data_IF_546589721117
#
_entry.id   IF_546589721117
#
_cell.length_a   1.000
_cell.length_b   1.000
_cell.length_c   1.000
_cell.angle_alpha   90.00
_cell.angle_beta   90.00
_cell.angle_gamma   90.00
#
_symmetry.space_group_name_H-M   'P 1'
#
loop_
_entity.id
_entity.type
_entity.pdbx_description
1 polymer ?
#
# COMPACT_ATOMS: atom_id res chain seq x y z
N UNK A 1 -55.07 -27.08 -72.64
CA UNK A 1 -53.45 -27.14 -72.12
C UNK A 1 -53.88 -26.35 -70.85
N UNK A 2 -53.65 -27.54 -69.83
CA UNK A 2 -53.43 -26.88 -68.19
C UNK A 2 -52.48 -26.22 -67.93
N UNK A 3 -52.69 -24.56 -67.83
CA UNK A 3 -51.59 -23.87 -67.10
C UNK A 3 -51.25 -24.45 -65.65
N UNK A 4 -49.87 -25.14 -65.30
CA UNK A 4 -49.36 -25.24 -64.01
C UNK A 4 -48.77 -23.91 -63.66
N UNK A 5 -49.30 -23.31 -62.27
CA UNK A 5 -48.77 -22.55 -61.56
C UNK A 5 -47.56 -22.93 -60.35
N UNK A 6 -46.63 -22.36 -60.94
CA UNK A 6 -45.36 -22.59 -60.02
C UNK A 6 -45.59 -22.37 -58.58
N UNK A 7 -44.78 -23.26 -57.87
CA UNK A 7 -45.26 -23.13 -56.15
C UNK A 7 -43.86 -22.07 -56.21
N UNK A 8 -44.24 -21.38 -54.90
CA UNK A 8 -43.64 -20.38 -54.61
C UNK A 8 -42.41 -21.30 -53.42
N UNK A 9 -40.94 -20.57 -53.96
CA UNK A 9 -40.12 -20.82 -53.18
C UNK A 9 -40.43 -20.41 -51.66
N UNK A 10 -39.33 -21.05 -50.70
CA UNK A 10 -39.73 -20.58 -49.31
C UNK A 10 -38.45 -19.14 -49.50
N UNK A 11 -39.06 -18.11 -48.99
CA UNK A 11 -38.50 -16.78 -48.36
C UNK A 11 -37.44 -17.06 -46.99
N UNK A 12 -36.14 -16.95 -47.46
CA UNK A 12 -35.43 -17.33 -46.72
C UNK A 12 -35.28 -15.66 -45.65
N UNK A 13 -35.80 -16.11 -44.51
CA UNK A 13 -35.71 -14.61 -43.56
C UNK A 13 -34.97 -14.53 -43.03
N UNK A 14 -33.68 -13.47 -43.56
CA UNK A 14 -32.38 -13.09 -43.14
C UNK A 14 -32.80 -12.30 -41.59
N UNK A 15 -34.01 -12.13 -40.94
CA UNK A 15 -34.07 -11.40 -39.76
C UNK A 15 -34.01 -12.45 -38.42
N UNK A 16 -33.74 -13.41 -39.01
CA UNK A 16 -34.17 -14.60 -37.78
C UNK A 16 -32.65 -15.00 -37.88
N UNK A 17 -31.39 -15.08 -38.82
CA UNK A 17 -30.23 -15.36 -38.56
C UNK A 17 -29.21 -14.59 -38.56
N UNK A 18 -29.68 -12.93 -38.36
CA UNK A 18 -29.06 -12.04 -37.72
C UNK A 18 -29.56 -11.85 -36.21
N UNK A 19 -30.95 -12.00 -35.39
CA UNK A 19 -30.82 -11.95 -33.99
C UNK A 19 -30.28 -13.17 -33.74
N UNK A 20 -30.43 -14.73 -34.08
CA UNK A 20 -29.60 -15.31 -33.78
C UNK A 20 -28.17 -15.19 -33.34
N UNK A 21 -27.14 -14.26 -34.28
CA UNK A 21 -25.96 -13.89 -34.40
C UNK A 21 -25.57 -13.43 -33.27
N UNK A 22 -26.71 -11.74 -32.88
CA UNK A 22 -26.54 -11.18 -31.67
C UNK A 22 -26.60 -11.54 -30.55
N UNK A 23 -27.70 -12.91 -30.55
CA UNK A 23 -27.67 -13.60 -29.03
C UNK A 23 -26.52 -14.23 -28.91
N UNK A 24 -25.87 -14.80 -30.20
CA UNK A 24 -24.91 -15.73 -29.52
C UNK A 24 -23.74 -14.86 -28.82
N UNK A 25 -23.60 -13.43 -29.37
CA UNK A 25 -22.67 -12.85 -28.92
C UNK A 25 -22.38 -12.13 -27.59
N UNK A 26 -23.73 -12.12 -26.84
CA UNK A 26 -24.00 -11.42 -25.95
C UNK A 26 -23.98 -12.67 -24.72
N UNK A 27 -23.97 -13.76 -25.31
CA UNK A 27 -23.62 -15.24 -23.97
C UNK A 27 -22.14 -15.20 -24.35
N UNK A 28 -21.36 -15.15 -25.52
CA UNK A 28 -20.15 -15.33 -25.15
C UNK A 28 -19.66 -14.18 -24.35
N UNK A 29 -20.21 -13.24 -24.13
CA UNK A 29 -19.46 -11.78 -23.59
C UNK A 29 -19.64 -12.17 -22.10
N UNK A 30 -21.02 -12.97 -22.07
CA UNK A 30 -21.48 -12.80 -20.32
C UNK A 30 -20.93 -14.21 -19.56
N UNK A 31 -20.32 -14.94 -20.04
CA UNK A 31 -20.14 -16.10 -20.05
C UNK A 31 -18.19 -15.90 -19.36
N UNK A 32 -17.61 -15.14 -20.27
CA UNK A 32 -16.18 -14.73 -20.42
C UNK A 32 -16.29 -13.20 -19.21
N UNK A 33 -16.56 -12.52 -19.36
CA UNK A 33 -16.95 -11.27 -17.82
C UNK A 33 -17.52 -12.17 -16.55
N UNK A 34 -18.22 -13.35 -16.69
CA UNK A 34 -18.46 -14.44 -15.50
C UNK A 34 -17.14 -14.80 -14.92
N UNK A 35 -16.66 -15.20 -15.60
CA UNK A 35 -15.06 -15.81 -15.39
C UNK A 35 -14.30 -15.44 -14.38
N UNK A 36 -13.86 -13.59 -14.86
CA UNK A 36 -13.60 -12.61 -14.71
C UNK A 36 -13.87 -12.48 -12.87
N UNK A 37 -15.16 -12.52 -12.60
CA UNK A 37 -15.93 -12.06 -11.36
C UNK A 37 -15.35 -13.27 -10.46
N UNK A 38 -15.28 -14.70 -10.94
CA UNK A 38 -15.47 -15.24 -10.25
C UNK A 38 -13.86 -15.98 -9.80
N UNK A 39 -13.07 -15.50 -10.90
CA UNK A 39 -11.73 -15.53 -10.61
C UNK A 39 -10.84 -14.23 -10.89
N UNK A 40 -10.55 -13.07 -9.32
CA UNK A 40 -10.37 -11.65 -9.97
C UNK A 40 -8.72 -11.95 -10.13
N UNK A 41 -8.19 -10.79 -10.87
CA UNK A 41 -7.25 -10.54 -11.27
C UNK A 41 -6.37 -10.71 -10.15
N UNK A 42 -5.16 -11.83 -9.54
CA UNK A 42 -4.77 -11.30 -8.86
C UNK A 42 -3.32 -10.51 -9.08
N UNK A 43 -3.27 -9.45 -9.93
CA UNK A 43 -2.15 -8.49 -9.67
C UNK A 43 -3.13 -7.44 -9.28
N UNK A 44 -4.41 -7.64 -9.16
CA UNK A 44 -5.11 -5.95 -8.27
C UNK A 44 -5.38 -6.60 -6.78
N UNK A 45 -4.91 -7.70 -6.31
CA UNK A 45 -4.71 -7.83 -4.88
C UNK A 45 -3.30 -7.12 -4.59
N UNK A 46 -3.83 -5.75 -3.26
CA UNK A 46 -2.60 -5.18 -2.61
C UNK A 46 -1.66 -6.18 -2.11
N UNK A 47 -0.68 -5.75 -1.82
CA UNK A 47 0.56 -7.00 -1.67
C UNK A 47 2.01 -5.60 -0.99
N UNK A 48 2.52 -5.81 -0.24
CA UNK A 48 3.84 -4.93 -0.23
C UNK A 48 4.50 -5.46 -0.71
N UNK A 49 5.20 -4.82 -1.86
CA UNK A 49 6.28 -5.46 -2.77
C UNK A 49 7.68 -5.23 -1.61
N UNK A 50 8.01 -4.65 -0.98
CA UNK A 50 8.81 -4.21 0.09
C UNK A 50 9.19 -4.73 1.16
N UNK A 51 10.26 -4.61 2.36
CA UNK A 51 10.38 -5.17 3.82
C UNK A 51 9.75 -4.60 4.59
N UNK A 52 9.22 -3.30 4.64
CA UNK A 52 8.29 -2.49 5.56
C UNK A 52 6.86 -2.28 5.39
N UNK A 53 6.12 -1.82 6.58
CA UNK A 53 4.75 -2.04 6.29
C UNK A 53 4.37 -0.75 5.47
N UNK A 54 3.43 -0.69 5.01
CA UNK A 54 2.41 0.50 4.64
C UNK A 54 1.69 0.94 5.54
N UNK A 55 0.91 2.00 5.59
CA UNK A 55 -0.15 2.63 6.65
C UNK A 55 -0.74 3.94 6.06
N UNK A 56 -2.03 3.78 6.17
CA UNK A 56 -2.99 5.13 5.73
C UNK A 56 -3.41 5.90 6.71
N UNK A 57 -3.14 6.98 6.98
CA UNK A 57 -3.83 8.32 7.96
C UNK A 57 -4.46 9.50 7.35
N UNK A 58 -5.87 9.58 7.19
CA UNK A 58 -6.30 10.29 6.58
C UNK A 58 -5.85 10.24 4.89
N UNK A 59 -5.28 11.55 4.48
CA UNK A 59 -4.21 11.88 3.42
C UNK A 59 -2.80 11.49 3.45
N UNK A 60 -2.52 10.87 4.20
CA UNK A 60 -1.47 10.40 4.65
C UNK A 60 -1.02 9.35 4.47
N UNK A 61 -0.11 9.24 3.30
CA UNK A 61 0.49 7.89 2.67
C UNK A 61 1.73 7.26 3.36
N UNK A 62 1.66 6.02 3.75
CA UNK A 62 3.46 5.81 4.25
C UNK A 62 3.23 4.85 3.66
N UNK A 63 4.66 3.90 2.49
CA UNK A 63 4.81 3.02 2.20
C UNK A 63 6.69 2.49 2.62
N UNK A 64 6.80 1.49 2.86
CA UNK A 64 7.68 0.84 3.08
C UNK A 64 8.51 1.03 4.31
N UNK A 65 7.89 1.07 5.41
CA UNK A 65 8.19 1.86 6.49
C UNK A 65 8.68 0.57 7.54
N UNK A 66 10.31 1.03 7.49
CA UNK A 66 11.41 0.02 8.43
C UNK A 66 11.83 0.89 9.29
N UNK A 67 12.31 0.02 10.40
CA UNK A 67 13.52 0.64 11.25
C UNK A 67 14.37 0.00 11.28
N UNK A 68 15.95 0.61 10.91
CA UNK A 68 16.79 0.17 10.82
C UNK A 68 18.15 0.52 12.06
N UNK A 69 18.36 -0.64 12.56
CA UNK A 69 19.21 -0.05 13.76
C UNK A 69 19.57 -2.29 14.37
N UNK A 70 20.12 -1.99 15.21
CA UNK A 70 21.11 -3.38 15.92
C UNK A 70 20.74 -3.16 17.69
N UNK A 71 19.27 -2.52 17.46
CA UNK A 71 18.82 -2.54 19.14
C UNK A 71 20.02 -2.39 20.36
N UNK A 72 21.09 -1.44 20.07
CA UNK A 72 21.89 -0.70 21.30
C UNK A 72 21.94 0.58 21.10
N UNK A 73 21.12 1.38 20.02
CA UNK A 73 20.75 3.05 20.35
C UNK A 73 20.10 3.11 19.33
N UNK A 74 20.01 4.22 18.85
CA UNK A 74 18.96 5.15 17.78
C UNK A 74 18.55 4.08 17.11
N UNK A 75 17.53 3.73 15.89
CA UNK A 75 16.97 3.83 15.01
C UNK A 75 16.51 4.83 13.91
N UNK A 76 17.25 4.31 13.01
CA UNK A 76 16.57 5.31 12.05
C UNK A 76 15.42 4.93 11.02
N UNK A 77 14.52 5.83 10.75
CA UNK A 77 13.30 5.53 10.08
C UNK A 77 13.63 6.01 8.79
N UNK A 78 13.19 4.36 8.25
CA UNK A 78 13.37 4.51 6.44
C UNK A 78 11.92 3.87 5.51
N UNK A 79 11.71 4.93 4.83
CA UNK A 79 10.18 4.65 4.12
C UNK A 79 9.99 5.52 3.18
N UNK A 80 8.68 5.47 2.54
CA UNK A 80 8.20 7.23 2.18
C UNK A 80 7.33 7.85 2.80
N UNK A 81 6.53 8.92 2.71
CA UNK A 81 5.24 9.52 3.09
C UNK A 81 4.77 10.57 1.83
N UNK A 82 3.91 10.05 1.86
CA UNK A 82 3.01 11.46 0.71
C UNK A 82 2.17 11.64 1.38
N UNK A 83 1.75 13.13 1.13
CA UNK A 83 0.45 13.76 1.61
C UNK A 83 -0.27 13.92 -0.07
N UNK A 84 -1.61 12.95 0.31
CA UNK A 84 -2.37 12.92 -1.28
C UNK A 84 -3.31 14.22 -0.83
N UNK A 85 -3.22 15.02 0.16
CA UNK A 85 -4.39 16.07 0.65
C UNK A 85 -3.36 17.80 -0.49
N UNK A 86 -4.34 18.68 -0.26
CA UNK A 86 -4.07 19.84 -1.12
C UNK A 86 -3.73 20.83 -0.02
N UNK A 87 -3.43 20.47 1.18
CA UNK A 87 -2.84 21.31 2.32
C UNK A 87 -1.74 20.79 3.34
N UNK A 88 -0.60 21.60 3.70
CA UNK A 88 0.53 20.84 4.41
C UNK A 88 -0.02 20.08 6.06
N UNK A 89 0.50 19.01 5.66
CA UNK A 89 0.35 18.39 6.84
C UNK A 89 1.72 18.11 7.73
N UNK A 90 1.88 18.05 9.33
CA UNK A 90 3.15 17.40 10.05
C UNK A 90 2.46 15.61 10.43
N UNK A 91 3.65 15.21 9.81
CA UNK A 91 3.57 13.85 10.79
C UNK A 91 4.40 13.47 11.74
N UNK A 92 3.55 12.84 12.83
CA UNK A 92 4.54 12.60 14.47
C UNK A 92 4.81 11.47 13.48
N UNK A 93 6.18 10.63 13.87
CA UNK A 93 6.13 9.03 14.05
C UNK A 93 7.35 8.78 15.26
N UNK A 94 6.66 8.20 16.30
CA UNK A 94 6.60 7.29 17.82
C UNK A 94 6.94 6.00 17.72
N UNK A 95 7.80 5.26 18.35
CA UNK A 95 7.65 4.07 18.72
C UNK A 95 6.64 3.76 20.05
N UNK A 96 5.85 3.05 20.47
CA UNK A 96 5.28 3.05 21.52
C UNK A 96 6.44 1.71 22.26
N UNK A 97 5.83 1.62 23.85
CA UNK A 97 6.46 1.19 24.14
C UNK A 97 6.04 -0.79 24.30
N UNK A 98 6.98 -1.54 24.19
CA UNK A 98 6.39 -2.70 24.10
C UNK A 98 5.45 -3.45 25.56
N UNK A 99 4.34 -4.14 25.18
CA UNK A 99 3.77 -4.59 25.96
C UNK A 99 4.73 -5.38 27.05
N UNK A 100 5.62 -5.71 26.61
CA UNK A 100 6.77 -6.39 27.64
C UNK A 100 7.65 -5.93 28.14
N UNK A 101 8.01 -4.12 27.76
CA UNK A 101 9.10 -3.63 28.06
C UNK A 101 9.36 -3.29 29.31
N UNK A 102 10.59 -3.18 29.52
CA UNK A 102 11.13 -2.98 30.93
C UNK A 102 10.14 -1.47 31.56
N UNK A 103 9.69 -1.47 32.61
CA UNK A 103 8.77 -0.08 33.41
C UNK A 103 10.19 0.80 33.53
N UNK A 104 11.36 0.50 33.52
CA UNK A 104 12.54 1.91 33.77
C UNK A 104 13.25 1.90 32.54
N UNK A 105 12.38 0.91 31.26
CA UNK A 105 13.09 1.48 29.87
C UNK A 105 12.86 2.70 29.67
N UNK A 106 13.85 3.98 28.96
CA UNK A 106 13.56 5.01 28.80
C UNK A 106 12.36 4.68 27.29
N UNK A 107 11.47 6.22 27.88
CA UNK A 107 9.98 6.07 27.14
C UNK A 107 10.46 6.65 25.11
N UNK A 108 10.41 5.45 24.74
CA UNK A 108 10.90 5.82 23.00
C UNK A 108 10.69 7.23 22.85
N UNK A 109 11.80 8.30 22.13
CA UNK A 109 11.70 9.59 21.25
C UNK A 109 10.99 9.05 20.14
N UNK A 110 9.74 10.30 19.67
CA UNK A 110 9.44 10.48 18.15
C UNK A 110 10.38 11.08 17.73
N UNK A 111 10.13 11.09 16.27
CA UNK A 111 10.52 12.06 15.44
C UNK A 111 9.76 12.91 14.30
N UNK A 112 10.01 14.05 13.90
CA UNK A 112 8.62 14.66 12.74
C UNK A 112 9.29 14.96 11.62
N UNK A 113 8.32 14.95 10.80
CA UNK A 113 8.59 15.72 9.43
C UNK A 113 6.67 16.11 8.66
N UNK A 114 7.52 17.33 8.72
CA UNK A 114 6.84 18.34 7.14
C UNK A 114 6.81 17.96 5.97
N UNK A 115 5.38 17.61 5.38
CA UNK A 115 4.97 17.61 4.22
C UNK A 115 3.93 18.50 3.89
N UNK A 116 4.67 19.37 2.52
CA UNK A 116 3.73 20.17 2.19
C UNK A 116 2.62 19.71 0.93
N UNK A 117 1.38 20.33 -0.19
CA UNK A 117 0.78 19.53 -0.71
C UNK A 117 1.08 18.71 -1.93
N UNK A 118 0.22 18.10 -1.50
CA UNK A 118 0.74 16.63 -2.75
C UNK A 118 2.14 16.16 -2.82
N UNK A 119 3.10 16.48 -1.80
CA UNK A 119 4.54 16.07 -1.65
C UNK A 119 4.57 14.70 -1.34
N UNK A 120 5.81 14.30 -1.84
CA UNK A 120 6.30 12.66 -1.34
C UNK A 120 7.71 12.72 -0.84
N UNK A 121 7.79 12.48 0.43
CA UNK A 121 9.34 12.32 0.69
C UNK A 121 9.80 11.08 0.66
N UNK A 122 11.20 10.97 0.67
CA UNK A 122 11.78 10.12 1.07
C UNK A 122 12.34 10.14 2.89
N UNK A 123 11.86 9.19 3.72
CA UNK A 123 11.75 9.41 5.21
C UNK A 123 13.68 9.37 5.58
N UNK A 124 14.06 8.64 5.00
CA UNK A 124 16.10 8.19 4.82
C UNK A 124 16.62 9.32 5.36
N UNK A 125 16.48 10.62 4.10
CA UNK A 125 16.80 11.50 3.59
C UNK A 125 16.64 12.51 4.69
N UNK A 126 15.84 12.20 5.77
CA UNK A 126 15.36 13.37 6.35
C UNK A 126 16.16 13.33 8.27
N UNK A 127 16.76 12.78 8.18
CA UNK A 127 18.09 12.24 9.47
C UNK A 127 16.56 11.68 10.74
N UNK A 128 15.29 11.24 10.65
CA UNK A 128 14.62 10.73 11.62
C UNK A 128 15.08 9.54 12.28
N UNK A 129 14.84 9.42 13.28
CA UNK A 129 14.89 8.36 14.25
C UNK A 129 14.52 8.34 15.44
N UNK A 130 14.11 7.12 15.92
CA UNK A 130 13.37 7.23 17.16
C UNK A 130 14.61 6.15 18.33
N UNK A 131 14.49 6.72 19.57
CA UNK A 131 15.21 6.75 20.36
C UNK A 131 14.65 5.76 21.58
N UNK A 132 15.24 5.01 22.35
CA UNK A 132 14.74 3.69 23.35
C UNK A 132 13.91 3.04 22.79
N UNK A 133 14.51 2.20 21.31
CA UNK A 133 14.06 1.01 20.56
C UNK A 133 15.15 -0.08 21.05
N UNK A 134 14.97 -0.85 21.98
CA UNK A 134 16.15 -1.97 22.19
C UNK A 134 16.20 -3.28 21.44
N UNK A 135 14.36 -3.54 20.52
CA UNK A 135 14.02 -4.37 19.60
C UNK A 135 15.55 -4.58 18.65
N UNK A 136 15.73 -6.03 18.54
CA UNK A 136 16.88 -6.37 17.91
C UNK A 136 16.46 -6.92 16.39
N UNK A 137 17.24 -6.84 15.04
CA UNK A 137 16.75 -6.99 13.94
C UNK A 137 15.66 -8.24 13.96
N UNK A 138 14.86 -8.10 12.74
CA UNK A 138 13.92 -9.24 13.14
C UNK A 138 12.33 -8.96 13.84
N UNK A 139 12.60 -8.22 14.23
CA UNK A 139 11.57 -8.13 15.12
C UNK A 139 10.50 -7.19 14.82
N UNK A 140 9.12 -6.52 15.64
CA UNK A 140 8.32 -5.82 14.95
C UNK A 140 8.26 -4.86 16.16
N UNK A 141 8.21 -3.23 15.94
CA UNK A 141 7.56 -2.60 16.99
C UNK A 141 6.70 -1.60 17.14
N UNK A 142 5.76 -1.63 17.59
CA UNK A 142 4.79 -0.83 17.45
C UNK A 142 5.47 0.37 17.77
N UNK A 143 4.55 1.17 15.97
CA UNK A 143 4.45 2.77 15.57
C UNK A 143 3.52 3.59 15.66
N UNK A 144 3.29 4.67 16.33
CA UNK A 144 2.34 5.17 16.02
C UNK A 144 2.86 6.53 15.02
N UNK A 145 1.92 6.55 14.06
CA UNK A 145 2.11 7.39 12.89
C UNK A 145 0.62 8.37 13.35
N UNK A 146 1.16 9.87 13.43
CA UNK A 146 0.35 10.75 13.67
C UNK A 146 0.38 11.70 12.58
N UNK A 147 -1.10 11.91 11.68
CA UNK A 147 -0.84 13.65 10.66
C UNK A 147 -1.88 14.50 11.69
N UNK A 148 -1.28 15.62 11.11
CA UNK A 148 -2.11 17.00 12.06
C UNK A 148 -3.34 16.71 10.91
N UNK A 149 -4.05 16.68 10.36
CA UNK A 149 -5.11 16.76 9.35
C UNK A 149 -6.02 15.19 9.19
N UNK A 150 -5.07 13.90 9.82
CA UNK A 150 -5.59 12.29 9.38
C UNK A 150 -6.33 11.69 10.87
N UNK A 151 -5.33 12.04 11.74
CA UNK A 151 -5.81 11.56 13.29
C UNK A 151 -3.87 10.50 13.36
N UNK A 152 -4.83 9.55 13.85
CA UNK A 152 -3.45 8.73 14.40
C UNK A 152 -3.63 7.17 14.23
N UNK A 153 -2.77 6.47 13.90
CA UNK A 153 -2.80 4.84 13.55
C UNK A 153 -1.64 4.05 14.24
N UNK A 154 -1.49 2.85 14.41
CA UNK A 154 -0.51 2.34 14.80
C UNK A 154 -0.40 1.35 14.08
N UNK A 155 1.04 0.76 13.80
CA UNK A 155 1.66 -0.53 12.57
C UNK A 155 2.63 -0.92 13.63
N UNK A 156 2.77 -2.25 13.27
CA UNK A 156 3.96 -3.40 13.77
C UNK A 156 4.85 -3.19 12.75
N UNK A 157 5.80 -1.99 13.01
CA UNK A 157 7.06 -2.34 12.08
C UNK A 157 7.91 -3.00 12.33
N UNK A 158 8.97 -3.28 11.09
CA UNK A 158 9.82 -4.45 11.71
C UNK A 158 11.51 -3.62 11.62
N UNK A 159 11.81 -4.35 12.63
CA UNK A 159 13.61 -3.78 13.01
C UNK A 159 14.58 -4.86 11.92
N UNK A 160 15.03 -4.05 10.92
CA UNK A 160 16.40 -4.44 9.58
C UNK A 160 17.73 -4.15 10.12
N UNK A 161 17.99 -4.68 10.08
CA UNK A 161 19.95 -4.22 9.96
C UNK A 161 20.38 -3.53 8.89
N UNK A 162 21.48 -2.88 9.16
CA UNK A 162 22.17 -1.72 8.44
C UNK A 162 23.23 -2.29 7.46
N UNK A 163 22.40 -3.41 6.49
CA UNK A 163 23.01 -4.20 5.31
C UNK A 163 22.37 -4.18 4.54
N UNK A 164 23.69 -4.39 3.09
CA UNK A 164 23.05 -4.48 1.64
C UNK A 164 22.17 -3.04 1.47
N UNK A 165 21.18 -2.76 1.15
CA UNK A 165 20.30 -1.58 0.44
C UNK A 165 20.20 -0.98 1.40
N UNK A 166 20.07 -1.06 2.59
CA UNK A 166 20.24 -0.15 3.71
C UNK A 166 21.67 -0.09 4.49
N UNK A 167 22.65 -0.31 4.05
CA UNK A 167 24.25 0.01 4.28
C UNK A 167 24.04 1.34 4.84
N UNK A 168 23.94 2.37 3.91
CA UNK A 168 23.84 3.95 3.81
C UNK A 168 22.81 4.23 4.86
N UNK A 169 21.73 3.62 5.82
CA UNK A 169 20.92 4.40 6.45
C UNK A 169 21.20 4.46 7.87
N UNK A 170 22.19 5.08 8.39
CA UNK A 170 22.59 5.43 9.13
C UNK A 170 22.77 6.24 10.58
N UNK A 171 22.16 6.19 11.44
CA UNK A 171 22.13 7.10 12.42
C UNK A 171 22.78 8.47 12.22
N UNK A 172 22.26 9.44 11.69
CA UNK A 172 22.86 10.88 12.60
C UNK A 172 23.70 11.10 13.33
N UNK A 173 25.05 11.42 12.90
CA UNK A 173 25.86 11.71 14.31
C UNK A 173 25.09 12.53 15.06
N UNK A 174 24.94 12.17 16.75
CA UNK A 174 24.84 12.93 17.85
C UNK A 174 25.89 14.06 17.83
N UNK A 175 25.26 15.31 17.58
CA UNK A 175 26.33 16.68 18.00
C UNK A 175 26.36 16.94 19.53
N UNK A 176 27.88 16.96 19.93
CA UNK A 176 27.65 16.46 21.62
C UNK A 176 27.66 18.06 22.13
#
# INVERSE_FOLDING_TARGET
>A
MKRRLPAAAPAHRPFVRRALAAGAGLVVVGVTAGCQVNNPVQTDVPYQPADGVAANVGQLAVRDLVLIGDGTGPVVISGNATNKGTEAMTVQIAAQPSATADPQAPTPGGSEVQLGPREQVDLATKGLQLTGVTSKPGTLVPVSLTSSTGGTTIVSVPVLPAVDYYATVTPTPTSS
#
